data_IF_246313012202
#
_entry.id   IF_246313012202
#
_cell.length_a   1.000
_cell.length_b   1.000
_cell.length_c   1.000
_cell.angle_alpha   90.00
_cell.angle_beta   90.00
_cell.angle_gamma   90.00
#
_symmetry.space_group_name_H-M   'P 1'
#
loop_
_entity.id
_entity.type
_entity.pdbx_description
1 polymer ?
#
# COMPACT_ATOMS: atom_id res chain seq x y z
N UNK A 1 7.05 16.12 -25.23
CA UNK A 1 7.55 15.68 -23.46
C UNK A 1 5.94 16.59 -22.85
N UNK A 2 5.53 15.60 -22.23
CA UNK A 2 4.27 16.29 -21.51
C UNK A 2 4.54 16.43 -19.88
N UNK A 3 4.55 18.52 -19.66
CA UNK A 3 4.70 18.72 -18.66
C UNK A 3 4.42 17.97 -17.48
N UNK A 4 4.93 17.85 -16.22
CA UNK A 4 4.33 17.88 -14.73
C UNK A 4 2.86 18.78 -14.48
N UNK A 5 1.97 18.80 -14.44
CA UNK A 5 0.76 19.80 -14.04
C UNK A 5 1.24 20.53 -12.69
N UNK A 6 1.33 21.66 -12.74
CA UNK A 6 1.69 22.74 -12.01
C UNK A 6 0.80 22.15 -10.22
N UNK A 7 -0.61 21.41 -10.25
CA UNK A 7 -0.66 21.12 -9.12
C UNK A 7 -1.80 20.14 -9.10
N UNK A 8 -1.45 19.65 -8.06
CA UNK A 8 -2.86 18.18 -7.96
C UNK A 8 -4.05 18.52 -8.05
N UNK A 9 -4.03 17.61 -9.35
CA UNK A 9 -5.72 17.18 -9.37
C UNK A 9 -6.64 17.24 -8.37
N UNK A 10 -7.59 18.35 -8.37
CA UNK A 10 -8.53 17.85 -7.19
C UNK A 10 -9.51 16.86 -7.41
N UNK A 11 -9.98 16.15 -6.08
CA UNK A 11 -10.31 14.89 -6.28
C UNK A 11 -11.98 14.94 -5.62
N UNK A 12 -12.87 14.98 -6.17
CA UNK A 12 -14.06 15.05 -5.64
C UNK A 12 -14.38 13.73 -4.55
N UNK A 13 -15.61 14.01 -3.26
CA UNK A 13 -15.22 13.08 -2.36
C UNK A 13 -16.56 11.93 -3.19
N UNK A 14 -15.95 10.62 -2.56
CA UNK A 14 -16.70 9.34 -2.66
C UNK A 14 -17.24 8.70 -1.86
N UNK A 15 -18.82 9.23 -2.12
CA UNK A 15 -19.59 8.82 -0.82
C UNK A 15 -20.09 6.78 -0.65
N UNK A 16 -19.73 5.87 0.16
CA UNK A 16 -20.14 4.76 0.30
C UNK A 16 -21.79 4.66 0.01
N UNK A 17 -22.38 3.51 -0.75
CA UNK A 17 -23.42 3.22 -0.83
C UNK A 17 -24.35 2.48 0.51
N UNK A 18 -23.39 1.60 0.68
CA UNK A 18 -24.02 0.90 2.24
C UNK A 18 -23.47 1.74 3.47
N UNK A 19 -24.89 1.73 4.62
CA UNK A 19 -24.49 2.49 5.58
C UNK A 19 -23.70 2.93 6.65
N UNK A 20 -22.57 2.31 6.54
CA UNK A 20 -21.42 1.69 7.26
C UNK A 20 -20.73 2.98 8.40
N UNK A 21 -20.82 3.39 9.10
CA UNK A 21 -20.36 4.62 10.16
C UNK A 21 -18.59 4.45 9.89
N UNK A 22 -17.95 4.78 8.48
CA UNK A 22 -16.72 4.64 8.48
C UNK A 22 -16.21 6.74 8.23
N UNK A 23 -15.67 6.76 8.55
CA UNK A 23 -15.16 8.13 8.72
C UNK A 23 -14.80 8.26 6.87
N UNK A 24 -15.24 8.89 6.23
CA UNK A 24 -14.68 9.46 4.66
C UNK A 24 -13.29 9.30 4.79
N UNK A 25 -13.33 8.62 3.69
CA UNK A 25 -11.35 8.14 4.08
C UNK A 25 -11.06 9.43 2.67
N UNK A 26 -10.54 10.21 2.48
CA UNK A 26 -9.52 10.94 1.57
C UNK A 26 -8.81 10.41 0.62
N UNK A 27 -8.75 10.60 -0.42
CA UNK A 27 -7.43 10.07 -1.59
C UNK A 27 -6.62 9.75 -1.14
N UNK A 28 -5.60 10.26 0.04
CA UNK A 28 -4.20 10.09 0.63
C UNK A 28 -4.49 9.28 1.30
N UNK A 29 -5.67 9.06 2.33
CA UNK A 29 -5.39 7.80 3.22
C UNK A 29 -5.73 6.72 2.69
N UNK A 30 -6.21 6.49 0.93
CA UNK A 30 -6.48 5.35 -0.14
C UNK A 30 -5.39 4.70 -0.70
N UNK A 31 -4.69 6.41 -1.14
CA UNK A 31 -3.41 5.94 -1.55
C UNK A 31 -2.21 5.04 -0.64
N UNK A 32 -2.58 5.34 0.72
CA UNK A 32 -1.72 4.68 1.84
C UNK A 32 -2.10 3.15 2.17
N UNK A 33 -3.09 2.44 1.51
CA UNK A 33 -3.91 1.51 1.94
C UNK A 33 -2.97 0.46 1.20
N UNK A 34 -2.14 -0.03 1.70
CA UNK A 34 -1.01 -1.41 1.57
C UNK A 34 -1.53 -2.25 1.71
N UNK A 35 -1.34 -3.24 0.60
CA UNK A 35 -1.62 -4.74 0.42
C UNK A 35 -0.31 -5.34 0.76
N UNK A 36 -0.84 -6.54 1.26
CA UNK A 36 0.42 -7.87 1.14
C UNK A 36 0.24 -8.92 1.07
N UNK A 37 0.44 -9.44 -0.15
CA UNK A 37 0.34 -11.04 -0.47
C UNK A 37 1.58 -11.91 -0.25
N UNK A 38 1.38 -13.23 -0.19
CA UNK A 38 2.43 -14.28 -0.21
C UNK A 38 3.80 -14.29 0.90
N UNK A 39 3.64 -14.72 2.31
CA UNK A 39 4.48 -14.70 3.10
C UNK A 39 5.52 -16.11 3.34
N UNK A 40 6.78 -16.26 3.06
CA UNK A 40 7.50 -17.39 3.06
C UNK A 40 8.38 -17.09 3.58
N UNK A 41 8.98 -18.04 4.59
CA UNK A 41 10.09 -18.66 5.37
C UNK A 41 11.53 -19.03 4.00
N UNK A 42 12.78 -18.79 4.68
CA UNK A 42 13.59 -19.02 3.82
C UNK A 42 13.54 -20.78 4.26
N UNK A 43 14.91 -21.38 3.85
CA UNK A 43 15.11 -22.81 4.03
C UNK A 43 16.07 -22.90 5.63
N UNK A 44 16.48 -21.69 5.51
CA UNK A 44 17.35 -21.52 6.54
C UNK A 44 16.70 -21.10 8.24
N UNK A 45 15.57 -20.52 7.70
CA UNK A 45 14.64 -20.05 9.04
C UNK A 45 15.17 -18.14 9.29
N UNK A 46 16.29 -18.25 8.62
CA UNK A 46 16.79 -16.89 9.01
C UNK A 46 16.11 -15.51 8.50
N UNK A 47 15.36 -15.52 7.57
CA UNK A 47 14.18 -14.41 6.77
C UNK A 47 12.87 -15.06 6.35
N UNK A 48 12.29 -13.59 6.01
CA UNK A 48 11.18 -13.82 5.74
C UNK A 48 10.83 -12.75 4.34
N UNK A 49 10.45 -13.90 3.60
CA UNK A 49 9.69 -12.64 2.29
C UNK A 49 8.43 -12.87 1.80
N UNK A 50 8.29 -11.94 1.88
CA UNK A 50 6.85 -11.42 1.05
C UNK A 50 6.45 -10.01 0.10
N UNK A 51 5.30 -10.23 -0.85
CA UNK A 51 5.24 -8.83 -1.39
C UNK A 51 4.56 -8.33 -1.08
N UNK A 52 4.57 -7.13 -0.96
CA UNK A 52 3.69 -5.63 -0.87
C UNK A 52 3.80 -4.30 -1.45
N UNK A 53 3.28 -3.47 -1.71
CA UNK A 53 3.27 -2.42 -2.38
C UNK A 53 3.89 -1.22 -1.55
N UNK A 54 3.80 -1.08 -0.46
CA UNK A 54 4.25 -0.17 0.60
C UNK A 54 5.19 1.13 -0.47
N UNK A 55 5.46 1.03 -1.37
CA UNK A 55 6.29 1.98 -2.33
C UNK A 55 5.60 2.59 -3.47
N UNK A 56 5.07 1.95 -3.87
CA UNK A 56 3.62 2.16 -4.65
C UNK A 56 3.42 1.29 -5.51
N UNK A 57 4.45 0.15 -5.95
CA UNK A 57 4.54 -0.65 -6.83
C UNK A 57 4.32 -2.52 -5.78
N UNK A 58 4.02 -3.83 -6.24
CA UNK A 58 4.93 -4.55 -5.36
C UNK A 58 5.85 -5.14 -6.06
N UNK A 59 6.81 -5.18 -4.85
CA UNK A 59 7.89 -5.93 -5.22
C UNK A 59 8.19 -7.04 -3.83
N UNK A 60 9.34 -7.37 -3.83
CA UNK A 60 9.63 -8.72 -2.72
C UNK A 60 10.71 -8.27 -1.81
N UNK A 61 9.97 -8.53 -0.59
CA UNK A 61 11.00 -7.76 0.41
C UNK A 61 11.66 -8.84 1.01
N UNK A 62 12.82 -8.55 1.69
CA UNK A 62 13.18 -9.73 2.35
C UNK A 62 13.80 -9.26 3.92
N UNK A 63 13.32 -9.47 5.02
CA UNK A 63 13.58 -8.77 6.55
C UNK A 63 14.32 -10.19 6.97
N UNK A 64 14.76 -9.99 8.05
CA UNK A 64 15.69 -11.25 8.82
C UNK A 64 14.74 -11.42 9.99
N UNK A 65 14.58 -12.71 10.37
CA UNK A 65 13.46 -13.00 10.79
C UNK A 65 13.50 -13.07 12.10
N UNK A 66 15.20 -12.39 12.91
CA UNK A 66 15.17 -11.80 13.92
C UNK A 66 14.45 -9.99 14.63
N UNK A 67 14.12 -9.54 13.25
CA UNK A 67 13.33 -8.50 13.34
C UNK A 67 14.87 -7.67 12.42
N UNK A 68 14.72 -6.37 12.67
CA UNK A 68 15.35 -5.20 12.27
C UNK A 68 15.84 -3.92 13.57
#
# INVERSE_FOLDING_TARGET
MIPTPAAKLASDSITSPSGQVYRPLDIDTLYYTRSMFTLRWSVDGEHLYFETNFTGRYNIWRVPSQGG
#
